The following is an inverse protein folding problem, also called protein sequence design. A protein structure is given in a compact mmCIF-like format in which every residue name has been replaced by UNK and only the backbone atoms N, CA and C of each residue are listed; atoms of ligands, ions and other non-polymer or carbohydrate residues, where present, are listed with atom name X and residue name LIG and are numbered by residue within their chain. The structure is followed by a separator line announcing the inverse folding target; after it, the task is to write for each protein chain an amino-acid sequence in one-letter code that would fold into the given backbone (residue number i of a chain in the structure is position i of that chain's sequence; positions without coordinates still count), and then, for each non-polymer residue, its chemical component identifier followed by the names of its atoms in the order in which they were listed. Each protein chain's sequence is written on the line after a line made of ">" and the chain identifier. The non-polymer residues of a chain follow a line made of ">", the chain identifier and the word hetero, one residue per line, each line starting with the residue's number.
data_IF_234723937614
#
_entry.id   IF_234723937614
#
_cell.length_a   1.000
_cell.length_b   1.000
_cell.length_c   1.000
_cell.angle_alpha   90.00
_cell.angle_beta   90.00
_cell.angle_gamma   90.00
#
_symmetry.space_group_name_H-M   'P 1'
#
loop_
_entity.id
_entity.type
_entity.pdbx_description
1 polymer ?
#
# COMPACT_ATOMS: atom_id res chain seq x y z
N UNK A 1 -3.43 14.91 -8.51
CA UNK A 1 -3.75 13.37 -7.63
C UNK A 1 -3.94 13.28 -5.97
N UNK A 2 -4.60 12.10 -5.82
CA UNK A 2 -5.14 12.12 -3.44
C UNK A 2 -4.33 10.89 -3.87
N UNK A 3 -4.33 10.54 -2.34
CA UNK A 3 -3.42 9.94 -1.20
C UNK A 3 -4.27 8.83 -1.11
N UNK A 4 -4.33 7.26 -0.67
CA UNK A 4 -5.21 6.55 -0.22
C UNK A 4 -4.33 5.66 0.70
N UNK A 5 -5.07 5.85 2.10
CA UNK A 5 -3.93 4.69 3.10
C UNK A 5 -5.41 3.88 3.10
N UNK A 6 -4.86 2.45 3.03
CA UNK A 6 -5.72 1.55 3.71
C UNK A 6 -5.57 0.58 4.64
N UNK A 7 -6.24 0.60 6.04
CA UNK A 7 -5.88 0.75 6.90
C UNK A 7 -7.15 -0.19 7.69
N UNK A 8 -7.27 -0.78 6.84
CA UNK A 8 -8.38 -1.75 6.72
C UNK A 8 -8.16 -3.46 7.53
N UNK A 9 -8.73 -4.63 7.62
CA UNK A 9 -8.83 -5.86 8.15
C UNK A 9 -8.40 -6.05 9.54
N UNK A 10 -8.95 -7.08 10.15
CA UNK A 10 -8.88 -8.31 11.13
C UNK A 10 -7.72 -7.71 11.85
N UNK A 11 -6.57 -7.75 10.87
CA UNK A 11 -5.29 -7.59 11.93
C UNK A 11 -5.05 -9.22 12.80
N UNK A 12 -5.50 -10.41 12.66
CA UNK A 12 -6.15 -11.48 13.57
C UNK A 12 -4.20 -12.05 13.77
N UNK A 13 -3.37 -12.26 12.94
CA UNK A 13 -2.34 -12.40 13.32
C UNK A 13 -1.40 -12.26 14.21
N UNK A 14 -1.98 -10.86 14.63
CA UNK A 14 -1.10 -9.77 15.85
C UNK A 14 -2.00 -10.16 17.08
N UNK A 15 -2.96 -10.98 17.25
CA UNK A 15 -3.58 -11.16 18.57
C UNK A 15 -2.68 -11.75 19.21
N UNK A 16 -2.54 -11.29 20.67
CA UNK A 16 -3.82 -10.29 21.16
C UNK A 16 -3.69 -8.57 21.44
N UNK A 17 -2.68 -8.23 20.78
CA UNK A 17 -2.41 -6.61 20.31
C UNK A 17 -3.73 -5.82 19.77
N UNK A 18 -3.71 -6.95 18.51
CA UNK A 18 -5.09 -5.98 17.96
C UNK A 18 -6.17 -6.17 18.86
N UNK A 19 -6.30 -6.69 19.53
CA UNK A 19 -8.25 -7.14 20.51
C UNK A 19 -8.40 -5.42 20.63
N UNK A 20 -6.92 -5.03 21.75
CA UNK A 20 -7.49 -3.29 21.70
C UNK A 20 -7.17 -2.35 20.78
N UNK A 21 -6.61 -2.41 20.16
CA UNK A 21 -6.47 -1.43 18.76
C UNK A 21 -6.24 -1.88 17.65
N UNK A 22 -6.34 -1.06 16.40
CA UNK A 22 -5.70 -1.53 15.00
C UNK A 22 -3.96 -1.59 14.74
N UNK A 23 -3.92 -2.62 13.87
CA UNK A 23 -2.96 -3.55 14.20
C UNK A 23 -1.51 -1.65 13.58
N UNK A 24 -2.48 -0.66 12.61
CA UNK A 24 -1.86 0.68 12.31
C UNK A 24 -1.26 1.44 13.19
N UNK A 25 -2.37 0.88 14.49
CA UNK A 25 -1.63 2.41 15.50
C UNK A 25 -0.96 1.80 16.72
N UNK A 26 -0.32 -0.10 16.84
CA UNK A 26 0.52 0.08 16.72
C UNK A 26 2.08 0.86 16.66
N UNK A 27 2.75 1.19 17.91
CA UNK A 27 4.04 1.62 17.64
C UNK A 27 5.34 1.03 16.96
N UNK A 28 5.66 1.77 15.89
CA UNK A 28 7.08 1.36 15.21
C UNK A 28 8.05 2.42 15.83
N UNK A 29 8.86 1.87 16.65
CA UNK A 29 9.85 2.63 17.23
C UNK A 29 9.23 3.57 18.24
N UNK A 30 9.38 5.06 17.89
CA UNK A 30 8.68 6.45 18.25
C UNK A 30 7.42 7.10 17.43
N UNK A 31 6.89 6.55 16.91
CA UNK A 31 5.52 7.00 16.14
C UNK A 31 4.56 5.61 15.69
N UNK A 32 3.22 5.55 16.00
CA UNK A 32 2.60 4.95 15.23
C UNK A 32 2.66 4.75 14.22
N UNK A 33 2.28 3.29 13.15
CA UNK A 33 2.55 2.85 12.21
C UNK A 33 2.11 3.68 11.20
N UNK A 34 0.88 3.84 11.12
CA UNK A 34 0.33 4.58 10.02
C UNK A 34 0.80 6.22 9.69
N UNK A 35 1.96 6.60 10.70
CA UNK A 35 2.10 7.84 10.46
C UNK A 35 3.61 7.78 8.94
N UNK A 36 4.06 6.82 9.15
CA UNK A 36 5.05 6.64 7.82
C UNK A 36 4.20 6.37 6.57
N UNK A 37 3.35 5.77 6.05
CA UNK A 37 2.68 5.63 4.66
C UNK A 37 2.00 7.31 4.45
N UNK A 38 1.88 8.17 6.21
CA UNK A 38 0.93 9.21 5.73
C UNK A 38 2.29 10.66 5.32
N UNK A 39 3.14 10.47 6.08
CA UNK A 39 4.26 11.10 6.29
C UNK A 39 5.27 10.88 4.48
N UNK A 40 5.23 9.85 4.47
CA UNK A 40 5.63 9.46 2.74
C UNK A 40 4.48 10.19 1.31
N UNK A 41 3.30 10.03 1.82
CA UNK A 41 2.22 10.44 1.08
C UNK A 41 2.35 12.25 0.76
N UNK A 42 2.55 12.66 2.10
CA UNK A 42 2.58 14.24 2.24
C UNK A 42 3.85 14.47 1.60
N UNK A 43 4.31 14.26 1.87
CA UNK A 43 6.36 14.47 1.48
C UNK A 43 6.57 14.35 0.59
N UNK A 44 5.60 13.72 -0.57
CA UNK A 44 5.15 13.27 -2.45
C UNK A 44 4.51 14.61 -2.72
N UNK A 45 4.07 15.18 -1.76
CA UNK A 45 3.44 16.88 -2.26
C UNK A 45 1.67 16.64 -2.17
N UNK A 46 1.21 15.35 -1.71
CA UNK A 46 -0.33 14.93 -1.71
C UNK A 46 -0.92 16.06 -1.06
N UNK A 47 -1.92 16.26 -0.72
CA UNK A 47 -3.19 17.34 -0.35
C UNK A 47 -3.84 16.78 0.40
N UNK A 48 -4.51 15.97 -0.15
CA UNK A 48 -5.62 14.92 0.30
C UNK A 48 -5.42 13.74 0.44
N UNK A 49 -5.55 13.08 1.54
CA UNK A 49 -5.61 11.88 1.70
C UNK A 49 -7.07 11.33 2.55
N UNK A 50 -7.31 9.92 1.94
CA UNK A 50 -8.12 9.45 2.33
C UNK A 50 -7.27 7.83 3.02
N UNK A 51 -7.84 7.48 4.56
CA UNK A 51 -7.94 6.42 5.30
C UNK A 51 -8.95 5.59 5.49
N UNK A 52 -8.66 4.75 4.90
CA UNK A 52 -9.98 3.58 4.86
C UNK A 52 -9.46 2.22 6.05
N UNK A 53 -10.58 1.99 7.37
CA UNK A 53 -9.98 1.60 8.07
C UNK A 53 -11.67 0.64 8.67
N UNK A 54 -10.93 -0.26 9.45
CA UNK A 54 -12.55 -1.00 9.96
C UNK A 54 -13.45 0.01 10.75
N UNK A 55 -15.03 -0.63 10.56
CA UNK A 55 -15.88 -0.35 11.32
C UNK A 55 -15.02 0.09 13.51
N UNK A 56 -14.48 -0.82 13.92
CA UNK A 56 -14.70 -1.35 15.22
C UNK A 56 -13.06 -0.01 16.00
N UNK A 57 -12.40 0.54 14.55
CA UNK A 57 -11.42 1.40 14.87
C UNK A 57 -11.30 2.91 14.18
N UNK A 58 -12.34 3.24 14.05
CA UNK A 58 -12.39 4.58 12.50
C UNK A 58 -12.49 5.59 13.54
N UNK A 59 -12.74 5.57 14.95
CA UNK A 59 -12.84 6.40 15.96
C UNK A 59 -11.42 7.00 16.12
N UNK A 60 -10.30 5.41 16.53
CA UNK A 60 -9.43 5.92 16.86
C UNK A 60 -8.47 6.64 15.57
N UNK A 61 -8.19 6.33 14.66
CA UNK A 61 -7.96 7.17 13.57
C UNK A 61 -7.90 8.38 13.81
N UNK A 62 -9.12 8.76 13.46
CA UNK A 62 -9.53 10.30 13.72
C UNK A 62 -9.35 11.04 14.89
N UNK A 63 -9.71 10.14 15.90
CA UNK A 63 -8.84 10.76 17.33
C UNK A 63 -7.30 10.98 17.15
N UNK A 64 -6.73 10.34 16.42
CA UNK A 64 -5.14 10.12 16.73
C UNK A 64 -4.81 11.52 15.78
N UNK A 65 -5.39 11.15 14.17
CA UNK A 65 -4.90 12.31 13.06
C UNK A 65 -5.57 13.64 12.82
N UNK A 66 -6.71 13.83 13.37
CA UNK A 66 -7.85 14.66 13.14
C UNK A 66 -7.94 15.03 11.65
N UNK A 67 -8.03 16.31 11.63
CA UNK A 67 -7.82 16.73 10.03
C UNK A 67 -6.09 16.66 9.42
N UNK A 68 -5.17 16.41 9.73
CA UNK A 68 -3.83 15.98 9.04
C UNK A 68 -3.62 17.06 8.86
N UNK A 69 -3.48 18.76 9.89
CA UNK A 69 -2.81 19.51 10.08
C UNK A 69 -1.82 19.35 10.69
N UNK A 70 -1.22 18.37 11.48
CA UNK A 70 0.05 17.84 11.54
C UNK A 70 1.11 17.41 10.82
N UNK A 71 0.35 17.08 9.27
CA UNK A 71 1.18 16.30 8.28
C UNK A 71 1.28 17.30 7.27
N UNK A 72 0.79 18.66 7.49
CA UNK A 72 0.28 19.38 6.02
C UNK A 72 -0.55 19.00 5.18
N UNK A 73 -1.68 18.11 5.51
CA UNK A 73 -2.69 17.28 4.65
C UNK A 73 -3.58 17.97 4.99
N UNK A 74 -4.86 17.40 4.03
CA UNK A 74 -6.12 17.20 4.56
C UNK A 74 -6.75 15.78 4.66
N UNK A 75 -7.35 15.57 5.96
CA UNK A 75 -7.66 13.84 5.83
C UNK A 75 -9.12 13.44 6.07
N UNK A 76 -9.33 12.52 5.00
CA UNK A 76 -10.76 11.95 4.93
C UNK A 76 -10.59 10.74 5.57
N UNK A 77 -12.02 10.10 6.08
CA UNK A 77 -11.85 8.79 6.40
C UNK A 77 -13.12 8.06 5.93
N UNK A 78 -12.45 7.01 5.75
CA UNK A 78 -13.90 5.88 5.07
C UNK A 78 -13.67 4.55 5.86
N UNK A 79 -15.11 3.74 6.15
CA UNK A 79 -14.95 2.89 6.64
C UNK A 79 -14.87 1.44 5.95
N UNK A 80 -14.45 0.57 5.69
CA UNK A 80 -14.47 -0.74 4.78
C UNK A 80 -15.50 -1.81 5.98
N UNK A 81 -16.78 -1.44 5.25
CA UNK A 81 -17.63 -2.98 6.09
C UNK A 81 -17.15 -4.05 5.62
N UNK A 82 -16.84 -4.30 4.48
CA UNK A 82 -16.50 -5.81 4.15
C UNK A 82 -14.71 -6.37 4.67
N UNK A 83 -14.31 -6.64 5.66
CA UNK A 83 -12.71 -6.72 5.65
C UNK A 83 -12.37 -7.52 5.22
N UNK A 84 -12.79 -8.78 4.67
CA UNK A 84 -12.20 -9.57 3.54
C UNK A 84 -12.66 -9.54 2.13
N UNK A 85 -13.08 -7.83 1.45
CA UNK A 85 -13.27 -7.36 0.50
C UNK A 85 -11.95 -7.94 -0.54
N UNK A 86 -10.60 -7.82 0.03
CA UNK A 86 -8.92 -7.93 -0.56
C UNK A 86 -9.00 -6.38 -0.66
N UNK A 87 -8.01 -6.24 -0.95
CA UNK A 87 -7.45 -4.87 -1.33
C UNK A 87 -7.48 -3.69 -2.69
N UNK A 88 -7.78 -4.45 -3.63
CA UNK A 88 -8.48 -4.20 -4.77
C UNK A 88 -9.92 -3.82 -4.31
N UNK A 89 -10.94 -4.32 -3.66
CA UNK A 89 -12.06 -3.72 -2.99
C UNK A 89 -12.18 -2.46 -2.23
N UNK A 90 -10.70 -2.59 -1.01
CA UNK A 90 -10.61 -1.16 -0.17
C UNK A 90 -9.82 0.00 -0.97
N UNK A 91 -9.54 -0.20 -2.40
CA UNK A 91 -9.58 0.92 -3.18
C UNK A 91 -10.16 1.10 -3.69
N UNK A 92 -11.24 0.81 -4.43
CA UNK A 92 -13.14 0.84 -4.96
C UNK A 92 -13.37 1.54 -3.95
N UNK A 93 -13.45 1.62 -2.48
CA UNK A 93 -14.08 2.55 -1.47
C UNK A 93 -13.81 3.95 -1.36
N UNK A 94 -12.64 4.57 -2.22
CA UNK A 94 -12.17 5.99 -2.35
C UNK A 94 -12.29 6.19 -3.84
N UNK A 95 -13.60 6.06 -4.51
CA UNK A 95 -13.79 6.46 -5.98
C UNK A 95 -14.43 7.75 -6.00
N UNK A 96 -15.65 7.91 -5.13
CA UNK A 96 -16.45 9.28 -4.52
C UNK A 96 -14.94 9.98 -3.76
N UNK A 97 -14.55 9.62 -3.59
CA UNK A 97 -12.90 10.35 -2.54
C UNK A 97 -12.26 11.22 -3.94
N UNK A 98 -11.67 9.88 -5.22
CA UNK A 98 -11.12 10.29 -5.88
C UNK A 98 -11.77 11.47 -7.21
N UNK A 99 -12.88 11.33 -6.98
CA UNK A 99 -13.52 12.06 -8.14
C UNK A 99 -12.91 12.10 -9.51
N UNK A 100 -12.40 11.45 -10.11
CA UNK A 100 -11.61 11.15 -11.72
C UNK A 100 -10.46 11.58 -11.29
N UNK A 101 -10.04 11.58 -9.99
CA UNK A 101 -8.42 11.72 -10.30
C UNK A 101 -7.41 10.65 -10.06
N UNK A 102 -5.98 10.97 -10.90
CA UNK A 102 -5.08 9.77 -10.12
C UNK A 102 -5.27 9.27 -8.81
N UNK A 103 -4.30 8.32 -8.24
CA UNK A 103 -4.62 7.69 -6.73
C UNK A 103 -3.41 7.23 -6.19
N UNK A 104 -2.44 7.83 -5.39
CA UNK A 104 -1.18 7.03 -4.83
C UNK A 104 -1.94 6.32 -4.13
N UNK A 105 -1.99 5.07 -3.92
CA UNK A 105 -2.18 3.98 -2.41
C UNK A 105 -1.03 3.92 -2.18
N UNK A 106 -0.84 3.70 -0.67
CA UNK A 106 -0.01 2.96 0.45
C UNK A 106 -0.83 2.25 1.85
N UNK A 107 -0.54 0.30 1.35
CA UNK A 107 -0.88 0.03 3.06
C UNK A 107 -0.45 0.63 4.06
N UNK A 108 -1.15 0.99 5.30
CA UNK A 108 -1.11 1.32 6.33
C UNK A 108 0.21 0.72 7.41
N UNK A 109 0.57 -0.25 6.99
CA UNK A 109 1.99 -1.20 7.56
C UNK A 109 2.90 -1.34 7.00
N UNK A 110 3.26 -0.67 5.43
CA UNK A 110 4.05 -0.59 4.94
C UNK A 110 4.93 0.43 5.29
N UNK A 111 6.10 0.23 5.42
CA UNK A 111 7.55 1.35 5.78
C UNK A 111 8.53 1.46 4.98
N UNK A 112 8.94 2.22 4.30
CA UNK A 112 9.98 2.22 2.91
C UNK A 112 10.64 3.59 3.28
N UNK A 113 11.58 3.80 2.63
CA UNK A 113 12.55 5.54 2.39
C UNK A 113 12.64 5.65 1.33
N UNK A 114 11.81 5.62 -0.16
CA UNK A 114 11.66 5.46 -1.57
C UNK A 114 11.48 7.45 -1.29
N UNK A 115 11.74 8.14 -2.13
CA UNK A 115 10.95 9.47 -2.05
C UNK A 115 9.90 9.63 -3.17
N UNK A 116 8.48 9.04 -3.04
CA UNK A 116 8.24 8.77 -3.56
C UNK A 116 7.70 10.41 -4.80
N UNK A 117 7.93 11.47 -4.29
CA UNK A 117 7.75 12.94 -5.16
C UNK A 117 8.11 12.78 -6.81
N UNK A 118 9.35 12.35 -6.70
CA UNK A 118 10.05 12.60 -8.34
C UNK A 118 8.72 11.32 -9.24
N UNK A 119 8.34 10.18 -8.66
CA UNK A 119 7.32 9.92 -9.06
C UNK A 119 5.94 10.14 -9.65
N UNK A 120 5.39 10.35 -8.02
CA UNK A 120 4.49 11.51 -8.24
C UNK A 120 4.45 12.23 -9.02
N UNK A 121 5.33 13.08 -9.79
CA UNK A 121 5.26 13.91 -10.54
C UNK A 121 5.59 13.74 -11.91
N UNK A 122 6.10 12.73 -11.82
CA UNK A 122 6.32 11.77 -13.43
C UNK A 122 4.77 11.42 -13.69
N UNK A 123 4.42 10.67 -13.02
CA UNK A 123 3.01 10.08 -13.08
C UNK A 123 2.13 10.98 -13.24
N UNK A 124 2.10 12.25 -12.77
CA UNK A 124 1.00 13.20 -13.22
C UNK A 124 0.84 13.94 -14.25
N UNK A 125 1.85 13.66 -14.73
CA UNK A 125 2.14 14.21 -16.43
C UNK A 125 2.04 13.09 -17.30
N UNK A 126 1.40 11.74 -17.02
CA UNK A 126 1.18 10.54 -17.87
C UNK A 126 -0.05 10.92 -17.77
N UNK A 127 -0.74 10.40 -19.13
CA UNK A 127 -1.74 10.21 -19.76
C UNK A 127 -2.73 9.46 -18.69
N UNK A 128 -2.37 8.22 -19.01
CA UNK A 128 -2.48 6.64 -18.57
C UNK A 128 -1.65 5.62 -17.55
N UNK A 129 -1.69 4.46 -17.23
CA UNK A 129 -1.63 3.48 -16.48
C UNK A 129 -1.68 3.68 -15.18
N UNK A 130 -0.58 2.64 -14.78
CA UNK A 130 -0.01 1.96 -13.12
C UNK A 130 1.25 1.99 -13.01
N UNK A 131 1.70 2.21 -12.08
CA UNK A 131 2.68 2.23 -11.26
C UNK A 131 2.63 1.31 -10.06
N UNK A 132 3.28 0.06 -9.56
CA UNK A 132 3.44 -0.35 -8.47
C UNK A 132 5.09 -0.66 -8.33
N UNK A 133 5.56 -0.82 -7.50
CA UNK A 133 6.63 -0.54 -6.66
C UNK A 133 7.00 -2.47 -6.04
N UNK A 134 8.54 -2.75 -6.35
CA UNK A 134 8.59 -3.94 -6.20
C UNK A 134 10.00 -3.76 -4.88
N UNK A 135 10.05 -4.77 -4.18
CA UNK A 135 11.89 -5.20 -3.67
C UNK A 135 11.98 -6.01 -3.88
N UNK A 136 13.48 -6.35 -4.30
CA UNK A 136 14.18 -7.67 -4.53
C UNK A 136 14.21 -8.57 -2.83
N UNK A 137 13.37 -10.01 -2.54
CA UNK A 137 14.14 -10.64 -1.84
C UNK A 137 14.93 -11.76 -2.13
N UNK A 138 16.01 -12.36 -0.85
CA UNK A 138 16.63 -13.24 -1.22
C UNK A 138 16.01 -14.48 -1.40
N UNK A 139 16.50 -15.81 -2.10
CA UNK A 139 15.97 -16.85 -2.45
C UNK A 139 14.39 -16.72 -2.73
N UNK A 140 13.51 -17.50 -2.33
CA UNK A 140 12.07 -17.81 -2.66
C UNK A 140 10.50 -17.11 -1.72
N UNK A 141 11.37 -16.05 -0.95
CA UNK A 141 10.78 -15.72 0.37
C UNK A 141 9.39 -14.11 -0.45
N UNK A 142 10.05 -14.47 -2.42
CA UNK A 142 8.74 -13.27 -2.80
C UNK A 142 7.66 -14.42 -2.52
N UNK A 143 7.30 -15.72 -3.09
CA UNK A 143 6.51 -16.35 -2.81
C UNK A 143 5.53 -15.82 -2.39
N UNK A 144 5.19 -15.17 -0.78
CA UNK A 144 4.12 -14.61 0.29
C UNK A 144 4.30 -13.51 -0.74
N UNK A 145 3.99 -12.94 -1.73
CA UNK A 145 3.70 -11.90 -2.15
C UNK A 145 3.15 -12.04 -3.13
N UNK A 146 2.98 -10.88 -4.11
CA UNK A 146 2.60 -10.76 -5.13
C UNK A 146 3.66 -11.03 -6.07
N UNK A 147 4.36 -11.63 -7.45
CA UNK A 147 5.36 -11.95 -7.73
C UNK A 147 5.41 -11.31 -9.27
N UNK A 148 6.50 -9.65 -9.29
CA UNK A 148 6.83 -9.36 -10.18
C UNK A 148 8.12 -9.87 -11.02
N UNK A 149 7.78 -9.87 -12.50
CA UNK A 149 8.78 -10.41 -13.41
C UNK A 149 9.22 -9.13 -14.47
N UNK A 150 10.22 -8.77 -14.12
CA UNK A 150 10.61 -7.80 -15.51
C UNK A 150 11.71 -8.15 -16.58
N UNK A 151 11.52 -8.01 -17.87
CA UNK A 151 12.56 -7.90 -19.10
C UNK A 151 13.97 -7.31 -18.66
N UNK A 152 14.88 -7.31 -19.25
CA UNK A 152 15.84 -6.75 -19.45
C UNK A 152 16.05 -5.05 -19.67
N UNK A 153 14.71 -4.16 -19.93
CA UNK A 153 14.96 -3.00 -20.11
C UNK A 153 13.98 -2.72 -18.92
N UNK A 154 13.58 -3.45 -18.10
CA UNK A 154 12.63 -3.25 -17.03
C UNK A 154 11.52 -3.01 -16.94
N UNK A 155 11.05 -3.91 -18.00
CA UNK A 155 9.63 -3.56 -18.30
C UNK A 155 8.69 -4.77 -17.55
N UNK A 156 7.47 -4.83 -17.25
CA UNK A 156 6.98 -5.42 -16.33
C UNK A 156 6.02 -6.76 -17.83
N UNK A 157 6.35 -8.12 -17.37
CA UNK A 157 5.90 -8.92 -18.38
C UNK A 157 5.10 -9.97 -17.23
N UNK A 158 5.15 -10.02 -15.88
CA UNK A 158 4.24 -11.06 -15.60
C UNK A 158 3.95 -10.19 -13.92
N UNK A 159 2.85 -10.71 -13.76
CA UNK A 159 2.55 -10.28 -12.14
C UNK A 159 1.85 -11.26 -11.52
N UNK A 160 1.72 -12.30 -10.67
CA UNK A 160 1.27 -13.69 -10.18
C UNK A 160 1.14 -13.53 -8.85
N UNK A 161 -0.16 -13.61 -8.30
CA UNK A 161 -0.25 -13.62 -6.54
C UNK A 161 -0.14 -14.56 -6.17
N UNK A 162 0.82 -14.83 -5.27
CA UNK A 162 1.43 -15.77 -4.45
C UNK A 162 1.51 -17.20 -4.82
N UNK A 163 2.85 -17.07 -6.09
CA UNK A 163 2.47 -18.62 -7.07
C UNK A 163 3.79 -19.62 -5.60
N UNK A 164 3.62 -20.64 -5.85
CA UNK A 164 3.75 -21.52 -5.22
C UNK A 164 5.63 -22.02 -6.06
N UNK A 165 6.16 -21.75 -7.16
CA UNK A 165 7.09 -21.32 -7.74
C UNK A 165 7.41 -20.02 -8.51
N UNK A 166 7.78 -18.94 -7.70
CA UNK A 166 7.98 -17.59 -8.32
C UNK A 166 8.96 -17.96 -9.46
N UNK A 167 8.88 -17.14 -10.54
CA UNK A 167 9.55 -16.69 -11.60
C UNK A 167 10.73 -16.04 -11.63
N UNK A 168 10.29 -14.67 -10.40
CA UNK A 168 11.34 -13.91 -10.03
C UNK A 168 11.78 -13.87 -8.50
N UNK A 169 12.77 -13.10 -7.92
CA UNK A 169 12.67 -12.56 -6.56
C UNK A 169 12.49 -11.18 -6.56
N UNK A 170 11.15 -10.58 -6.85
CA UNK A 170 10.48 -9.26 -6.88
C UNK A 170 9.49 -9.20 -6.10
N UNK A 171 9.63 -9.11 -5.20
CA UNK A 171 8.11 -9.09 -4.41
C UNK A 171 7.32 -7.69 -4.80
N UNK A 172 6.07 -8.06 -4.73
CA UNK A 172 5.15 -7.12 -5.19
C UNK A 172 4.79 -6.55 -3.71
N UNK A 173 5.24 -4.77 -3.34
CA UNK A 173 4.77 -3.97 -2.05
C UNK A 173 4.14 -3.63 -2.29
N UNK A 174 3.21 -2.88 -0.91
CA UNK A 174 1.71 -2.25 -1.10
C UNK A 174 1.84 -0.90 -1.35
N UNK A 175 2.11 -0.21 -2.28
CA UNK A 175 2.47 1.12 -3.03
C UNK A 175 2.00 0.85 -4.05
N UNK A 176 1.67 1.73 -4.59
CA UNK A 176 0.48 1.97 -5.98
C UNK A 176 0.49 3.07 -6.76
N UNK A 177 0.43 3.53 -7.96
CA UNK A 177 0.13 4.70 -8.35
C UNK A 177 -1.06 4.22 -9.26
N UNK A 178 -2.33 4.67 -9.54
CA UNK A 178 -3.32 4.43 -10.61
C UNK A 178 -3.62 5.88 -10.84
N UNK A 179 -4.05 5.68 -12.88
CA UNK A 179 -4.91 6.71 -13.36
C UNK A 179 -6.27 6.34 -12.78
N UNK A 180 -7.26 7.05 -13.18
CA UNK A 180 -8.62 7.28 -12.52
C UNK A 180 -9.62 6.05 -13.52
N UNK A 181 -8.79 5.24 -14.19
CA UNK A 181 -9.44 3.83 -14.53
C UNK A 181 -9.37 3.09 -14.22
N UNK A 182 -8.91 2.88 -12.79
CA UNK A 182 -8.87 2.03 -11.70
C UNK A 182 -10.23 1.48 -11.08
N UNK A 183 -10.89 2.22 -11.36
CA UNK A 183 -12.20 1.92 -10.52
C UNK A 183 -13.32 1.36 -11.55
N UNK A 184 -13.12 1.58 -12.91
CA UNK A 184 -13.51 0.47 -13.89
C UNK A 184 -12.96 -0.65 -13.97
N UNK A 185 -11.68 -0.90 -13.65
CA UNK A 185 -11.56 -2.26 -14.04
C UNK A 185 -11.63 -3.06 -12.32
N UNK A 186 -11.83 -2.16 -11.39
CA UNK A 186 -12.30 -3.04 -10.00
C UNK A 186 -13.55 -3.78 -9.91
N UNK A 187 -14.54 -2.97 -10.84
CA UNK A 187 -15.81 -2.89 -11.17
C UNK A 187 -16.20 -4.22 -12.12
N UNK A 188 -15.14 -4.50 -12.84
CA UNK A 188 -15.22 -5.75 -13.85
C UNK A 188 -14.36 -6.84 -12.87
N UNK A 189 -13.45 -7.18 -12.09
CA UNK A 189 -12.85 -7.64 -11.20
C UNK A 189 -14.13 -9.09 -10.81
N UNK A 190 -13.58 -10.20 -10.64
CA UNK A 190 -13.78 -11.24 -9.66
C UNK A 190 -13.18 -11.69 -8.78
N UNK A 191 -14.10 -11.83 -7.96
CA UNK A 191 -13.65 -12.77 -7.09
C UNK A 191 -12.75 -13.68 -7.48
N UNK A 192 -11.41 -13.58 -6.31
CA UNK A 192 -10.50 -15.18 -6.64
C UNK A 192 -10.92 -16.55 -5.88
N UNK A 193 -10.02 -17.49 -6.00
CA UNK A 193 -10.80 -18.79 -4.98
C UNK A 193 -10.49 -18.64 -3.44
N UNK A 194 -10.00 -17.45 -3.27
CA UNK A 194 -10.18 -16.75 -1.41
C UNK A 194 -11.67 -15.72 -1.39
N UNK A 195 -12.33 -15.50 -2.35
CA UNK A 195 -13.31 -14.77 -2.24
C UNK A 195 -13.07 -13.26 -2.24
N UNK A 196 -12.10 -12.72 -2.92
CA UNK A 196 -11.20 -11.37 -2.58
C UNK A 196 -10.46 -10.51 -3.85
N UNK A 197 -11.04 -9.54 -3.87
CA UNK A 197 -10.72 -9.13 -5.07
C UNK A 197 -9.09 -8.57 -4.71
N UNK A 198 -8.47 -9.27 -5.79
CA UNK A 198 -6.91 -8.92 -5.88
C UNK A 198 -6.70 -7.88 -6.31
N UNK A 199 -5.81 -7.48 -6.02
CA UNK A 199 -4.74 -6.35 -6.57
C UNK A 199 -3.69 -6.68 -7.35
N UNK A 200 -3.25 -7.88 -7.58
CA UNK A 200 -2.83 -8.62 -8.71
C UNK A 200 -3.27 -8.64 -9.52
N UNK A 201 -4.68 -9.35 -10.03
CA UNK A 201 -5.30 -8.91 -10.61
C UNK A 201 -5.74 -8.02 -11.24
N UNK A 202 -6.01 -6.60 -10.22
CA UNK A 202 -5.85 -4.91 -10.84
C UNK A 202 -4.73 -4.65 -11.67
N UNK A 203 -4.06 -4.79 -11.33
CA UNK A 203 -2.53 -4.34 -12.09
C UNK A 203 -2.11 -5.78 -13.49
N UNK A 204 -2.73 -7.01 -13.60
CA UNK A 204 -2.98 -7.63 -14.64
C UNK A 204 -4.08 -6.46 -15.90
N UNK A 205 -4.73 -6.09 -15.03
CA UNK A 205 -5.61 -4.80 -16.37
C UNK A 205 -4.63 -4.41 -16.85
N UNK A 206 -3.82 -3.44 -16.30
CA UNK A 206 -2.82 -2.24 -16.47
C UNK A 206 -1.72 -3.15 -17.75
N UNK A 207 -1.04 -4.38 -17.10
CA UNK A 207 -0.08 -5.09 -17.44
C UNK A 207 -0.15 -5.60 -19.48
N UNK A 208 -1.96 -5.99 -19.32
CA UNK A 208 -2.36 -6.50 -20.85
C UNK A 208 -2.49 -5.45 -21.61
N UNK A 209 -2.76 -4.23 -20.90
CA UNK A 209 -3.12 -2.86 -22.09
C UNK A 209 -1.41 -2.50 -22.48
N UNK A 210 -0.21 -3.33 -21.58
CA UNK A 210 0.81 -2.54 -21.96
C UNK A 210 1.35 -1.23 -20.93
N UNK A 211 0.44 -0.91 -19.80
CA UNK A 211 0.70 0.49 -19.27
C UNK A 211 1.18 0.39 -18.08
N UNK A 212 1.43 -0.78 -17.27
CA UNK A 212 2.23 -1.07 -16.08
C UNK A 212 3.39 -0.86 -16.56
N UNK A 213 3.92 -0.13 -15.41
CA UNK A 213 5.30 0.48 -15.11
C UNK A 213 5.60 -0.62 -13.68
N UNK A 214 6.78 -0.26 -13.44
CA UNK A 214 7.50 -0.90 -11.95
C UNK A 214 8.50 0.00 -11.28
N UNK A 215 8.72 0.23 -10.30
CA UNK A 215 10.28 0.96 -9.75
C UNK A 215 10.18 -0.17 -8.58
N UNK A 216 11.37 -0.35 -8.58
CA UNK A 216 12.17 -1.27 -7.34
C UNK A 216 12.39 -0.18 -6.32
N UNK A 217 12.53 -0.64 -5.09
CA UNK A 217 12.86 -0.31 -3.73
C UNK A 217 14.38 -0.95 -3.57
N UNK A 218 15.02 0.11 -2.52
CA UNK A 218 16.50 -0.35 -1.88
C UNK A 218 15.98 -1.06 -0.61
N UNK A 219 15.08 -0.24 0.13
CA UNK A 219 14.35 -0.56 1.26
C UNK A 219 12.95 -1.09 1.73
N UNK A 220 12.35 -2.01 2.21
CA UNK A 220 10.95 -2.03 2.25
C UNK A 220 10.31 -3.16 3.38
N UNK A 221 9.36 -2.90 4.47
CA UNK A 221 8.86 -3.71 4.89
C UNK A 221 7.41 -3.93 5.28
N UNK A 222 7.06 -4.93 5.68
CA UNK A 222 5.37 -5.17 5.81
C UNK A 222 5.37 -5.42 7.30
N UNK A 223 5.41 -4.35 7.81
CA UNK A 223 5.44 -4.36 9.45
C UNK A 223 3.84 -4.72 10.33
N UNK A 224 3.12 -5.20 9.47
CA UNK A 224 1.56 -6.09 9.78
C UNK A 224 1.70 -7.35 10.08
N UNK A 225 2.24 -8.36 9.62
CA UNK A 225 2.32 -9.80 9.02
C UNK A 225 1.98 -10.56 10.53
N UNK A 226 3.46 -10.55 11.24
CA UNK A 226 3.54 -10.90 12.29
C UNK A 226 4.06 -10.43 13.35
N UNK A 227 4.03 -11.06 15.04
CA UNK A 227 4.57 -10.67 15.62
C UNK A 227 6.31 -10.21 15.30
N UNK A 228 6.94 -11.43 14.60
CA UNK A 228 8.63 -11.53 14.51
C UNK A 228 8.54 -10.03 13.29
N UNK A 229 7.61 -10.07 12.67
CA UNK A 229 7.97 -8.84 11.36
C UNK A 229 7.54 -7.71 12.47
N UNK A 230 6.34 -7.84 13.11
CA UNK A 230 6.29 -6.07 13.94
C UNK A 230 8.04 -5.75 14.82
N UNK A 231 8.32 -6.87 15.39
CA UNK A 231 9.43 -6.18 16.16
C UNK A 231 10.86 -6.01 15.29
N UNK A 232 11.19 -7.18 13.98
CA UNK A 232 11.82 -6.44 13.34
C UNK A 232 11.49 -5.05 12.64
N UNK A 233 10.55 -4.50 12.36
CA UNK A 233 10.27 -3.34 11.84
C UNK A 233 10.69 -2.34 12.92
N UNK A 234 10.38 -2.78 14.32
CA UNK A 234 10.75 -1.73 15.54
C UNK A 234 12.24 -1.29 15.32
N UNK A 235 12.93 -2.60 15.56
CA UNK A 235 14.52 -2.41 15.58
C UNK A 235 14.92 -2.15 14.56
N UNK A 236 14.75 -1.96 13.25
CA UNK A 236 15.32 -1.87 11.43
C UNK A 236 14.92 -0.19 11.33
N UNK A 237 13.42 0.09 11.93
CA UNK A 237 13.48 1.68 11.51
C UNK A 237 14.09 1.99 12.76
N UNK A 238 14.39 1.66 14.07
CA UNK A 238 15.33 2.73 15.01
C UNK A 238 16.60 3.01 14.91
N UNK A 239 17.36 1.58 13.94
CA UNK A 239 18.64 1.68 13.55
C UNK A 239 18.45 3.15 12.58
N UNK A 240 17.89 2.88 11.33
CA UNK A 240 17.97 4.03 10.47
C UNK A 240 17.60 5.28 11.46
N UNK A 241 16.32 5.20 11.93
CA UNK A 241 16.43 6.94 12.65
C UNK A 241 17.61 7.51 13.26
N UNK A 242 18.48 6.63 14.58
CA UNK A 242 19.34 6.47 14.95
C UNK A 242 20.74 7.13 13.60
N UNK A 243 20.54 6.38 12.56
CA UNK A 243 21.29 6.29 11.66
C UNK A 243 21.33 7.87 10.63
N UNK A 244 20.05 8.74 10.51
CA UNK A 244 19.50 9.52 9.61
C UNK A 244 19.62 9.58 8.71
N UNK A 245 19.03 7.44 8.51
CA UNK A 245 18.49 7.41 7.15
C UNK A 245 16.58 7.70 6.80
N UNK A 246 15.78 7.81 7.60
CA UNK A 246 14.55 7.75 7.37
C UNK A 246 14.02 8.93 8.05
#
# INVERSE_FOLDING_TARGET
>A
MKGVILAGGLATRLRPLTWVTNKHLLPIYNKPMIYYPLESLAKAGIKEVLISSSPDHAGQFTNLLKGGDDFGVKLYYSVQQNPKGGIAHAIGLAEEFAKGEKIAVVLGDNIFNYDLKPTVDKFTKKDKGAMVFGIRMPGMESKHYGVIEIDQSGKVISIEEKPESPKSNIAQTGIYIYDERVFDFIRKQKPSARGELEVTDLNNFYLKEGSLDCTLLDWWIDAGTSHDELLRANNLVADKVITGQL
#
